data_IF_765375397967
#
_entry.id   IF_765375397967
#
_cell.length_a   1.000
_cell.length_b   1.000
_cell.length_c   1.000
_cell.angle_alpha   90.00
_cell.angle_beta   90.00
_cell.angle_gamma   90.00
#
_symmetry.space_group_name_H-M   'P 1'
#
loop_
_entity.id
_entity.type
_entity.pdbx_description
1 polymer ?
#
# COMPACT_ATOMS: atom_id res chain seq x y z
N UNK A 1 24.26 -15.58 -21.74
CA UNK A 1 22.74 -15.83 -22.18
C UNK A 1 22.77 -14.22 -21.70
N UNK A 2 22.42 -13.24 -22.94
CA UNK A 2 21.94 -11.89 -22.19
C UNK A 2 20.67 -12.50 -21.33
N UNK A 3 20.56 -11.82 -19.81
CA UNK A 3 19.48 -12.00 -18.82
C UNK A 3 18.47 -11.17 -20.15
N UNK A 4 16.56 -11.99 -20.67
CA UNK A 4 16.03 -11.30 -20.74
C UNK A 4 15.44 -9.73 -19.80
N UNK A 5 16.15 -8.58 -20.63
CA UNK A 5 15.90 -7.34 -19.96
C UNK A 5 13.86 -6.97 -20.08
N UNK A 6 13.60 -7.54 -18.82
CA UNK A 6 12.03 -6.99 -18.71
C UNK A 6 12.17 -5.64 -18.97
N UNK A 7 10.90 -5.75 -19.69
CA UNK A 7 10.86 -4.13 -20.33
C UNK A 7 10.16 -3.12 -19.38
N UNK A 8 10.54 -1.79 -19.30
CA UNK A 8 10.23 -0.95 -18.70
C UNK A 8 8.61 -0.68 -18.15
N UNK A 9 7.97 -1.51 -18.99
CA UNK A 9 6.30 -1.48 -19.12
C UNK A 9 6.52 -2.69 -17.55
N UNK A 10 6.52 -3.69 -18.29
CA UNK A 10 6.87 -4.72 -16.80
C UNK A 10 6.78 -4.38 -15.46
N UNK A 11 8.32 -3.89 -15.68
CA UNK A 11 8.60 -3.68 -14.08
C UNK A 11 7.63 -2.59 -13.19
N UNK A 12 7.31 -1.29 -14.07
CA UNK A 12 5.92 -0.35 -13.59
C UNK A 12 5.11 -1.26 -13.07
N UNK A 13 4.85 -2.21 -13.64
CA UNK A 13 3.22 -2.70 -13.57
C UNK A 13 4.07 -3.38 -12.45
N UNK A 14 5.05 -3.91 -12.00
CA UNK A 14 4.88 -5.04 -10.60
C UNK A 14 5.54 -4.33 -9.40
N UNK A 15 5.59 -2.72 -9.90
CA UNK A 15 5.87 -1.70 -8.78
C UNK A 15 4.77 -1.13 -8.24
N UNK A 16 3.59 -0.83 -9.07
CA UNK A 16 2.67 0.17 -8.94
C UNK A 16 1.50 -0.78 -8.43
N UNK A 17 1.63 -2.15 -8.66
CA UNK A 17 0.20 -3.01 -8.52
C UNK A 17 0.07 -3.37 -7.21
N UNK A 18 1.14 -3.58 -6.80
CA UNK A 18 1.54 -4.18 -4.89
C UNK A 18 1.02 -2.89 -4.26
N UNK A 19 1.13 -1.51 -4.73
CA UNK A 19 1.21 -0.33 -3.91
C UNK A 19 -0.35 0.25 -4.16
N UNK A 20 -1.15 -0.38 -5.44
CA UNK A 20 -2.24 0.05 -5.66
C UNK A 20 -3.59 -1.36 -4.60
N UNK A 21 -2.89 -2.13 -4.21
CA UNK A 21 -3.61 -2.79 -3.59
C UNK A 21 -2.92 -2.67 -1.97
N UNK A 22 -2.33 -1.93 -1.61
CA UNK A 22 -1.78 -1.52 -0.31
C UNK A 22 -3.09 -0.50 0.00
N UNK A 23 -3.65 0.65 -1.27
CA UNK A 23 -4.52 1.62 -0.66
C UNK A 23 -6.16 0.66 -1.01
N UNK A 24 -6.18 -0.45 -1.57
CA UNK A 24 -7.71 -0.99 -1.52
C UNK A 24 -7.44 -1.77 -0.11
N UNK A 25 -6.28 -2.20 0.73
CA UNK A 25 -6.50 -2.85 1.75
C UNK A 25 -6.34 -1.73 3.13
N UNK A 26 -5.86 -0.69 3.12
CA UNK A 26 -6.33 0.45 3.80
C UNK A 26 -7.82 0.86 3.74
N UNK A 27 -8.46 1.72 2.61
CA UNK A 27 -9.53 1.44 2.37
C UNK A 27 -10.33 0.38 3.30
N UNK A 28 -10.22 -0.91 2.74
CA UNK A 28 -11.19 -1.80 3.46
C UNK A 28 -10.78 -1.67 5.41
N UNK A 29 -9.47 -1.33 5.47
CA UNK A 29 -9.13 -1.43 6.71
C UNK A 29 -10.16 -0.34 7.66
N UNK A 30 -10.14 0.87 6.84
CA UNK A 30 -10.88 1.98 7.83
C UNK A 30 -12.55 1.57 7.74
N UNK A 31 -13.32 1.05 6.37
CA UNK A 31 -14.26 0.25 6.28
C UNK A 31 -14.48 -0.67 7.52
N UNK A 32 -13.79 -1.67 7.40
CA UNK A 32 -13.65 -2.33 8.96
C UNK A 32 -13.66 -1.82 10.20
N UNK A 33 -12.65 -0.85 10.58
CA UNK A 33 -12.87 0.12 11.80
C UNK A 33 -14.29 0.45 11.89
N UNK A 34 -14.40 1.50 10.80
CA UNK A 34 -15.87 1.93 11.06
C UNK A 34 -17.28 1.35 11.39
N UNK A 35 -17.23 0.43 10.72
CA UNK A 35 -18.44 -0.35 10.75
C UNK A 35 -17.98 -1.80 11.96
N UNK A 36 -17.30 -1.77 12.30
CA UNK A 36 -17.31 -2.68 14.04
C UNK A 36 -16.76 -1.79 14.78
N UNK A 37 -16.94 -0.71 14.83
CA UNK A 37 -16.03 0.13 15.84
C UNK A 37 -16.32 -0.37 17.49
N UNK A 38 -17.65 -0.69 17.81
CA UNK A 38 -18.32 -1.00 19.29
C UNK A 38 -17.68 -2.61 19.58
N UNK A 39 -17.66 -3.23 18.25
CA UNK A 39 -17.26 -4.51 18.53
C UNK A 39 -15.41 -4.49 19.01
N UNK A 40 -14.80 -3.79 17.87
CA UNK A 40 -13.55 -3.35 18.15
C UNK A 40 -12.95 -3.15 19.58
N UNK A 41 -13.51 -1.82 20.13
CA UNK A 41 -13.60 -1.37 21.56
C UNK A 41 -13.60 -2.14 22.34
N UNK A 42 -14.89 -3.46 22.46
CA UNK A 42 -15.13 -4.28 23.13
C UNK A 42 -14.15 -5.74 23.59
N UNK A 43 -13.56 -5.83 22.37
CA UNK A 43 -12.73 -6.80 22.04
C UNK A 43 -11.49 -6.58 22.47
N UNK A 44 -10.82 -5.06 22.75
CA UNK A 44 -9.87 -4.23 22.95
C UNK A 44 -8.52 -4.19 21.87
N UNK A 45 -9.28 -5.00 20.23
CA UNK A 45 -8.61 -4.54 19.40
C UNK A 45 -8.54 -3.47 18.50
N UNK A 46 -9.41 -2.62 18.96
CA UNK A 46 -9.45 -0.92 18.13
C UNK A 46 -8.06 -0.66 17.96
N UNK A 47 -7.09 -0.54 19.07
CA UNK A 47 -5.99 0.06 19.00
C UNK A 47 -4.54 -0.59 18.14
N UNK A 48 -4.71 -1.83 17.97
CA UNK A 48 -3.99 -2.77 16.82
C UNK A 48 -4.23 -2.11 15.59
N UNK A 49 -6.07 -2.16 14.69
CA UNK A 49 -6.21 -1.73 13.67
C UNK A 49 -6.12 -0.13 13.33
N UNK A 50 -6.30 0.29 14.04
CA UNK A 50 -6.15 1.92 13.81
C UNK A 50 -4.35 2.25 14.07
N UNK A 51 -3.56 1.35 14.65
CA UNK A 51 -1.79 1.47 14.70
C UNK A 51 -1.42 0.76 13.20
N UNK A 52 -2.63 -0.34 12.47
CA UNK A 52 -2.46 -0.52 11.48
C UNK A 52 -2.58 0.65 10.14
N UNK A 53 -3.40 1.27 10.11
CA UNK A 53 -4.23 1.92 9.06
C UNK A 53 -2.78 3.46 9.51
N UNK A 54 -2.43 3.58 11.00
CA UNK A 54 -1.98 4.66 10.94
C UNK A 54 0.00 4.71 10.29
N UNK A 55 0.10 3.06 9.72
CA UNK A 55 1.55 3.11 9.27
C UNK A 55 1.35 2.43 7.93
N UNK A 56 0.53 1.62 7.92
CA UNK A 56 -0.21 1.52 6.46
C UNK A 56 0.17 2.90 5.53
N UNK A 57 -1.17 3.91 5.84
CA UNK A 57 -1.16 5.67 5.04
C UNK A 57 -0.02 5.39 4.97
N UNK A 58 0.86 6.03 5.59
CA UNK A 58 2.27 6.43 5.32
C UNK A 58 3.51 6.02 4.48
N UNK A 59 3.05 4.92 4.64
CA UNK A 59 4.27 3.58 4.13
C UNK A 59 3.36 3.69 2.31
N UNK A 60 2.49 3.16 1.99
CA UNK A 60 1.60 3.38 0.79
C UNK A 60 2.32 5.11 0.28
N UNK A 61 1.82 6.19 0.66
CA UNK A 61 2.04 7.48 0.35
C UNK A 61 3.47 7.64 -0.14
N UNK A 62 4.22 7.06 0.96
CA UNK A 62 6.18 6.79 0.55
C UNK A 62 6.24 6.47 -0.67
N UNK A 63 5.53 5.31 -0.77
CA UNK A 63 6.22 4.54 -1.62
C UNK A 63 5.40 4.72 -2.97
N UNK A 64 4.16 5.11 -3.18
CA UNK A 64 3.74 6.18 -4.36
C UNK A 64 5.04 6.98 -4.97
N UNK A 65 5.33 7.87 -3.84
CA UNK A 65 6.63 9.15 -3.84
C UNK A 65 7.96 7.95 -4.31
N UNK A 66 7.86 7.20 -3.88
CA UNK A 66 9.69 6.40 -4.39
C UNK A 66 9.39 6.21 -5.86
N UNK A 67 8.03 5.07 -6.18
CA UNK A 67 7.47 5.08 -7.59
C UNK A 67 7.39 6.13 -8.17
N UNK A 68 7.21 7.17 -8.42
CA UNK A 68 6.58 8.53 -9.00
C UNK A 68 8.33 8.88 -9.16
N UNK A 69 8.75 9.15 -8.25
CA UNK A 69 10.80 9.86 -8.29
C UNK A 69 11.66 9.03 -9.12
N UNK A 70 11.37 7.31 -9.07
CA UNK A 70 12.06 6.29 -9.72
C UNK A 70 11.46 6.18 -11.62
N UNK A 71 10.44 6.69 -11.71
CA UNK A 71 10.24 6.43 -13.17
C UNK A 71 10.37 8.25 -13.30
N UNK A 72 10.66 8.87 -12.86
CA UNK A 72 10.82 10.52 -13.62
C UNK A 72 12.49 10.29 -13.52
N UNK A 73 12.98 9.53 -13.17
CA UNK A 73 14.80 9.60 -13.10
C UNK A 73 14.97 8.41 -14.05
N UNK A 74 13.96 7.76 -15.00
CA UNK A 74 14.01 6.79 -16.33
C UNK A 74 14.61 5.63 -15.60
N UNK A 75 14.95 5.19 -14.61
CA UNK A 75 15.39 4.07 -13.22
C UNK A 75 14.10 3.21 -13.95
N UNK A 76 12.71 3.10 -13.91
CA UNK A 76 11.74 2.55 -14.02
C UNK A 76 11.03 2.74 -15.37
#
# INVERSE_FOLDING_TARGET
MNPPKMSPAVLRLLVIFPNVLSYILLIGVIIYITTNFSGLKAAEALNFWLILAAVLGPMAIYTTYSIVKRIRAGVL
#
